data_IF_588741264922
#
_entry.id   IF_588741264922
#
_cell.length_a   1.000
_cell.length_b   1.000
_cell.length_c   1.000
_cell.angle_alpha   90.00
_cell.angle_beta   90.00
_cell.angle_gamma   90.00
#
_symmetry.space_group_name_H-M   'P 1'
#
loop_
_entity.id
_entity.type
_entity.pdbx_description
1 polymer ?
#
# COMPACT_ATOMS: atom_id res chain seq x y z
N UNK A 1 -9.73 -22.45 4.68
CA UNK A 1 -9.33 -21.04 4.30
C UNK A 1 -8.12 -21.90 2.98
N UNK A 2 -8.06 -22.06 2.32
CA UNK A 2 -6.81 -21.84 1.40
C UNK A 2 -5.69 -21.42 1.97
N UNK A 3 -4.25 -22.52 1.12
CA UNK A 3 -3.09 -21.81 1.51
C UNK A 3 -2.38 -20.64 0.90
N UNK A 4 -1.63 -19.97 1.50
CA UNK A 4 -1.42 -18.55 1.51
C UNK A 4 -0.66 -19.37 -0.11
N UNK A 5 -0.46 -18.09 -0.94
CA UNK A 5 0.27 -17.99 -2.40
C UNK A 5 1.46 -17.35 -2.05
N UNK A 6 2.47 -17.90 -2.58
CA UNK A 6 4.00 -17.10 -2.84
C UNK A 6 3.58 -16.19 -4.11
N UNK A 7 3.90 -14.81 -3.74
CA UNK A 7 3.61 -13.84 -4.82
C UNK A 7 4.15 -12.40 -4.22
N UNK A 8 5.05 -12.86 -5.96
CA UNK A 8 5.72 -10.94 -5.68
C UNK A 8 5.61 -10.08 -6.24
N UNK A 9 4.94 -8.80 -5.45
CA UNK A 9 4.01 -7.66 -6.48
C UNK A 9 4.39 -7.25 -7.02
N UNK A 10 5.61 -7.41 -7.64
CA UNK A 10 6.11 -6.58 -8.64
C UNK A 10 6.19 -7.24 -9.79
N UNK A 11 6.20 -8.79 -9.45
CA UNK A 11 5.73 -9.72 -11.12
C UNK A 11 4.38 -9.96 -11.57
N UNK A 12 4.38 -8.76 -12.61
CA UNK A 12 3.07 -8.77 -12.88
C UNK A 12 2.83 -9.31 -14.56
N UNK A 13 1.25 -9.73 -14.64
CA UNK A 13 -0.04 -9.88 -13.88
C UNK A 13 0.33 -10.89 -12.68
N UNK A 14 -0.44 -9.91 -11.55
CA UNK A 14 -0.27 -11.52 -10.55
C UNK A 14 -0.65 -12.45 -10.82
N UNK A 15 -0.04 -13.31 -10.60
CA UNK A 15 -0.51 -15.01 -10.84
C UNK A 15 -1.26 -15.58 -10.06
N UNK A 16 -2.50 -14.78 -9.88
CA UNK A 16 -3.48 -15.89 -9.18
C UNK A 16 -4.31 -16.56 -9.75
N UNK A 17 -5.31 -18.16 -9.08
CA UNK A 17 -5.60 -18.91 -9.99
C UNK A 17 -6.78 -18.12 -10.22
N UNK A 18 -6.91 -18.66 -11.62
CA UNK A 18 -8.83 -18.19 -11.86
C UNK A 18 -9.98 -18.52 -11.35
N UNK A 19 -9.50 -19.19 -10.19
CA UNK A 19 -10.94 -19.66 -9.51
C UNK A 19 -10.71 -18.57 -8.19
N UNK A 20 -9.75 -17.64 -8.20
CA UNK A 20 -9.67 -16.41 -7.59
C UNK A 20 -9.76 -15.07 -7.93
N UNK A 21 -9.30 -15.21 -9.29
CA UNK A 21 -9.55 -13.96 -10.10
C UNK A 21 -11.27 -13.62 -10.14
N UNK A 22 -11.83 -12.38 -10.09
CA UNK A 22 -13.31 -12.18 -9.62
C UNK A 22 -14.11 -11.86 -8.45
N UNK A 23 -13.12 -12.75 -7.60
CA UNK A 23 -13.99 -13.11 -6.54
C UNK A 23 -13.21 -12.24 -5.40
N UNK A 24 -11.94 -11.66 -5.81
CA UNK A 24 -11.89 -10.51 -4.55
C UNK A 24 -12.43 -9.29 -4.36
N UNK A 25 -12.69 -9.15 -3.13
CA UNK A 25 -14.10 -8.07 -2.90
C UNK A 25 -12.99 -6.86 -1.97
N UNK A 26 -11.95 -7.27 -1.80
CA UNK A 26 -10.90 -6.00 -0.43
C UNK A 26 -9.43 -7.16 -1.11
N UNK A 27 -9.01 -5.67 -1.04
CA UNK A 27 -7.32 -5.94 -0.99
C UNK A 27 -6.36 -5.43 0.40
N UNK A 28 -6.13 -5.75 1.12
CA UNK A 28 -5.51 -5.34 2.32
C UNK A 28 -3.79 -5.59 2.51
N UNK A 29 -3.15 -4.57 2.55
CA UNK A 29 -1.79 -3.98 2.57
C UNK A 29 -0.92 -3.64 4.10
N UNK A 30 -0.39 -4.78 4.81
CA UNK A 30 0.03 -4.38 5.81
C UNK A 30 1.63 -4.22 6.14
N UNK A 31 2.38 -3.52 6.48
CA UNK A 31 3.79 -3.24 6.60
C UNK A 31 4.43 -3.72 5.50
N UNK A 32 4.00 -3.23 4.01
CA UNK A 32 4.73 -3.38 3.09
C UNK A 32 5.57 -2.22 2.40
N UNK A 33 4.53 -1.31 2.27
CA UNK A 33 5.41 -0.25 1.22
C UNK A 33 6.53 0.53 1.76
N UNK A 34 7.29 0.59 2.83
CA UNK A 34 8.23 1.26 3.90
C UNK A 34 9.03 -0.15 3.80
N UNK A 35 9.10 -1.44 3.65
CA UNK A 35 10.40 -2.65 3.37
C UNK A 35 9.76 -2.85 2.10
N UNK A 36 10.37 -2.16 1.33
CA UNK A 36 10.24 -2.25 -0.11
C UNK A 36 10.64 -1.19 -1.38
N UNK A 37 10.94 -1.46 -2.54
CA UNK A 37 10.97 -0.60 -3.43
C UNK A 37 10.03 0.61 -3.24
N UNK A 38 9.80 1.30 -3.95
CA UNK A 38 9.12 2.65 -4.21
C UNK A 38 8.13 1.72 -5.50
N UNK A 39 8.92 1.51 -6.11
CA UNK A 39 8.07 0.21 -7.39
C UNK A 39 6.99 -0.62 -7.05
N UNK A 40 7.05 -1.15 -6.04
CA UNK A 40 6.24 -1.76 -5.21
C UNK A 40 4.66 -1.28 -5.07
N UNK A 41 4.79 0.13 -4.51
CA UNK A 41 3.80 1.29 -4.00
C UNK A 41 2.72 0.64 -5.52
N UNK A 42 3.18 1.37 -6.54
CA UNK A 42 2.83 1.44 -7.93
C UNK A 42 2.56 -0.21 -8.12
N UNK A 43 3.03 -1.18 -7.27
CA UNK A 43 2.44 -2.31 -8.16
C UNK A 43 1.30 -2.51 -7.17
N UNK A 44 1.33 -2.62 -6.06
CA UNK A 44 0.05 -2.63 -4.98
C UNK A 44 -0.99 -1.77 -5.70
N UNK A 45 -1.40 -0.37 -6.37
CA UNK A 45 -2.25 0.09 -6.29
C UNK A 45 -2.49 -0.48 -7.97
N UNK A 46 -1.92 -0.59 -8.59
CA UNK A 46 -1.94 -0.47 -10.24
C UNK A 46 -2.81 -1.95 -10.06
N UNK A 47 -2.47 -3.11 -9.46
CA UNK A 47 -2.74 -4.53 -9.38
C UNK A 47 -4.08 -4.60 -8.89
N UNK A 48 -3.90 -4.14 -7.83
CA UNK A 48 -5.25 -3.84 -7.13
C UNK A 48 -6.38 -3.14 -7.66
N UNK A 49 -6.13 -2.36 -8.33
CA UNK A 49 -7.41 -1.85 -9.59
C UNK A 49 -7.49 -2.99 -10.47
N UNK A 50 -7.15 -3.77 -10.78
CA UNK A 50 -7.14 -4.35 -11.66
C UNK A 50 -8.25 -5.87 -11.33
N UNK A 51 -7.69 -6.31 -10.23
CA UNK A 51 -8.60 -6.97 -9.61
C UNK A 51 -9.75 -6.44 -8.29
N UNK A 52 -10.02 -5.44 -7.91
CA UNK A 52 -11.52 -4.97 -7.20
C UNK A 52 -12.30 -4.10 -8.59
N UNK A 53 -13.47 -5.24 -7.84
CA UNK A 53 -14.67 -4.51 -8.36
C UNK A 53 -14.99 -2.80 -8.12
N UNK A 54 -15.60 -1.90 -8.91
CA UNK A 54 -15.84 -0.66 -8.24
C UNK A 54 -16.34 -0.33 -6.96
N UNK A 55 -16.35 0.12 -6.34
CA UNK A 55 -16.37 0.45 -4.60
C UNK A 55 -15.56 -0.32 -3.87
N UNK A 56 -14.79 -1.68 -4.09
CA UNK A 56 -14.65 -2.34 -3.36
C UNK A 56 -13.05 -1.93 -2.89
N UNK A 57 -12.76 -2.12 -1.61
CA UNK A 57 -11.61 -1.13 -0.45
C UNK A 57 -10.35 -2.34 -1.05
N UNK A 58 -9.35 -1.21 -1.15
CA UNK A 58 -7.95 -1.20 -0.60
C UNK A 58 -7.57 -0.60 0.41
N UNK A 59 -7.17 -1.40 1.43
CA UNK A 59 -6.43 -1.06 2.67
C UNK A 59 -5.13 -1.55 2.84
N UNK A 60 -4.85 -0.19 3.17
CA UNK A 60 -3.00 -0.15 3.06
C UNK A 60 -2.76 0.32 4.85
N UNK A 61 -2.12 -0.33 5.61
CA UNK A 61 -1.97 -0.05 6.82
C UNK A 61 -0.36 -0.43 7.36
N UNK A 62 0.46 1.11 7.20
CA UNK A 62 1.84 1.15 7.57
C UNK A 62 2.16 2.75 8.79
N UNK A 63 3.40 3.41 8.91
CA UNK A 63 3.88 4.49 8.91
C UNK A 63 3.93 5.30 7.44
N UNK A 64 3.62 6.59 7.46
CA UNK A 64 3.41 7.10 6.42
C UNK A 64 3.92 8.69 6.82
N UNK A 65 5.02 9.47 6.10
CA UNK A 65 4.78 10.77 5.98
C UNK A 65 4.07 11.42 5.62
N UNK A 66 3.45 12.99 6.21
CA UNK A 66 2.45 13.76 5.26
C UNK A 66 3.06 14.65 4.94
N UNK A 67 2.94 15.53 3.39
CA UNK A 67 3.40 16.78 3.28
C UNK A 67 5.01 16.99 3.38
N UNK A 68 5.74 15.72 3.21
CA UNK A 68 7.36 16.17 3.10
C UNK A 68 7.86 16.16 4.21
N UNK A 69 7.11 15.63 5.32
CA UNK A 69 7.31 15.78 6.79
C UNK A 69 7.21 14.06 7.47
N UNK A 70 8.16 13.66 8.41
CA UNK A 70 7.53 12.89 9.18
C UNK A 70 6.61 13.51 10.59
N UNK A 71 5.61 12.31 10.71
CA UNK A 71 4.53 12.49 12.00
C UNK A 71 4.95 12.72 13.34
N UNK A 72 6.09 12.19 13.31
CA UNK A 72 6.96 12.07 14.56
C UNK A 72 8.27 11.63 14.88
N UNK A 73 8.76 11.97 15.72
CA UNK A 73 10.52 11.84 15.72
C UNK A 73 10.73 10.36 15.94
N UNK A 74 9.64 9.22 16.25
CA UNK A 74 9.46 7.90 16.19
C UNK A 74 9.66 7.71 14.25
N UNK A 75 9.11 7.96 13.78
CA UNK A 75 8.83 7.56 12.61
C UNK A 75 9.93 8.29 11.83
N UNK A 76 10.51 9.35 11.93
CA UNK A 76 11.44 10.12 11.12
C UNK A 76 13.03 8.85 11.95
N UNK A 77 13.47 8.45 12.95
CA UNK A 77 14.27 7.30 13.02
C UNK A 77 13.99 5.89 12.44
N UNK A 78 13.10 5.72 12.54
CA UNK A 78 12.54 4.15 11.92
C UNK A 78 12.75 3.86 10.32
N UNK A 79 12.58 5.93 9.71
CA UNK A 79 12.90 5.68 8.44
C UNK A 79 14.43 5.63 8.32
N UNK A 80 14.81 6.31 8.89
CA UNK A 80 16.54 6.52 8.88
C UNK A 80 17.02 4.72 9.03
N UNK A 81 16.15 4.25 9.94
CA UNK A 81 16.67 2.95 10.28
C UNK A 81 16.46 1.87 8.94
N UNK A 82 15.99 2.00 8.43
CA UNK A 82 14.89 1.56 7.10
C UNK A 82 16.37 1.46 6.08
N UNK A 83 16.23 3.16 5.41
CA UNK A 83 17.02 3.21 4.82
C UNK A 83 18.68 3.00 5.03
N UNK A 84 19.11 2.77 6.19
CA UNK A 84 20.29 1.98 6.17
C UNK A 84 20.80 0.57 5.84
N UNK A 85 19.33 0.08 6.31
CA UNK A 85 18.95 -1.89 5.92
C UNK A 85 19.15 -1.49 4.44
N UNK A 86 18.39 -1.03 3.69
CA UNK A 86 18.01 -1.19 2.20
C UNK A 86 17.86 0.27 1.30
N UNK A 87 18.79 1.00 0.87
CA UNK A 87 18.31 2.63 0.35
C UNK A 87 17.30 2.73 -0.14
N UNK A 88 16.89 1.63 -0.57
CA UNK A 88 15.24 1.53 -1.57
C UNK A 88 14.15 1.53 -0.55
N UNK A 89 14.44 1.43 0.61
CA UNK A 89 13.21 1.19 1.56
C UNK A 89 13.02 2.60 2.27
N UNK A 90 11.66 2.79 2.69
CA UNK A 90 11.60 4.22 3.67
C UNK A 90 10.13 4.40 3.77
N UNK A 91 9.72 5.48 4.72
CA UNK A 91 8.07 5.51 4.52
C UNK A 91 7.89 6.21 3.09
N UNK A 92 6.74 5.90 3.17
CA UNK A 92 6.23 6.83 1.82
C UNK A 92 5.37 8.16 2.31
N UNK A 93 5.35 8.94 1.30
CA UNK A 93 4.94 10.30 1.72
C UNK A 93 2.70 10.04 1.60
N UNK A 94 1.81 10.43 1.97
CA UNK A 94 1.20 10.56 1.75
C UNK A 94 0.27 11.24 0.54
N UNK A 95 0.81 12.26 0.08
CA UNK A 95 0.71 12.91 -1.13
C UNK A 95 0.68 12.06 -2.41
N UNK A 96 2.24 10.87 -2.42
CA UNK A 96 2.55 10.45 -3.34
C UNK A 96 1.53 9.29 -3.48
N UNK A 97 1.51 8.44 -2.21
CA UNK A 97 0.07 7.33 -2.36
C UNK A 97 -1.28 8.22 -2.99
N UNK A 98 -1.45 9.05 -2.41
CA UNK A 98 -2.97 9.86 -3.38
C UNK A 98 -3.00 10.56 -4.36
N UNK A 99 -1.29 10.77 -5.14
CA UNK A 99 -1.01 10.82 -6.84
C UNK A 99 -1.14 9.86 -7.44
N UNK A 100 -0.92 8.41 -6.67
CA UNK A 100 -0.95 7.33 -7.41
C UNK A 100 -2.06 6.63 -7.37
N UNK A 101 -3.47 6.56 -6.56
CA UNK A 101 -4.47 6.64 -6.05
C UNK A 101 -5.34 6.94 -7.74
N UNK A 102 -5.38 8.52 -7.72
CA UNK A 102 -5.73 9.41 -8.45
C UNK A 102 -5.31 8.85 -10.17
N UNK A 103 -4.38 8.58 -10.31
CA UNK A 103 -3.43 7.78 -11.88
C UNK A 103 -4.38 6.26 -11.76
N UNK A 104 -4.64 5.65 -11.12
CA UNK A 104 -5.13 4.07 -10.62
C UNK A 104 -6.63 3.61 -10.95
N UNK A 105 -7.28 5.14 -10.58
CA UNK A 105 -8.79 5.61 -10.19
C UNK A 105 -9.10 5.45 -8.99
N UNK A 106 -8.23 5.21 -8.07
CA UNK A 106 -8.69 5.32 -6.52
C UNK A 106 -9.12 6.18 -6.28
N UNK A 107 -9.76 6.49 -5.25
CA UNK A 107 -9.82 7.97 -4.23
C UNK A 107 -9.54 7.02 -2.86
N UNK A 108 -8.67 8.08 -2.04
CA UNK A 108 -8.91 7.53 -0.63
C UNK A 108 -9.75 8.25 0.13
N UNK A 109 -10.65 7.50 0.84
CA UNK A 109 -11.97 8.00 1.34
C UNK A 109 -11.53 8.36 2.97
N UNK A 110 -10.70 7.53 3.82
CA UNK A 110 -10.83 7.69 5.05
C UNK A 110 -8.94 7.94 5.29
N UNK A 111 -8.46 8.44 6.25
CA UNK A 111 -7.19 7.97 6.91
C UNK A 111 -6.98 8.03 8.01
N UNK A 112 -7.12 6.84 8.46
CA UNK A 112 -7.52 6.45 10.40
C UNK A 112 -6.35 6.72 10.86
N UNK A 113 -5.95 7.57 12.08
CA UNK A 113 -4.95 7.58 12.67
C UNK A 113 -4.68 5.92 13.66
N UNK A 114 -3.99 5.31 13.79
CA UNK A 114 -3.65 4.34 14.48
C UNK A 114 -2.58 4.55 15.60
N UNK A 115 -2.50 3.57 16.99
CA UNK A 115 -2.00 3.35 17.52
C UNK A 115 -0.10 3.32 16.87
N UNK A 116 1.38 4.00 17.90
CA UNK A 116 2.26 3.80 17.34
C UNK A 116 2.40 4.74 15.63
N UNK A 117 1.87 5.55 15.71
CA UNK A 117 2.23 6.47 14.46
C UNK A 117 1.87 5.94 13.15
N UNK A 118 1.23 5.14 12.97
CA UNK A 118 0.70 4.30 11.97
C UNK A 118 -0.81 5.30 11.67
N UNK A 119 -0.99 4.69 10.05
CA UNK A 119 -2.24 4.82 9.51
C UNK A 119 -2.65 4.01 8.53
N UNK A 120 -4.35 3.89 8.76
CA UNK A 120 -4.79 3.36 8.10
C UNK A 120 -5.75 3.58 6.76
N UNK A 121 -5.30 3.31 5.53
CA UNK A 121 -6.17 4.28 4.12
C UNK A 121 -6.15 3.09 3.75
N UNK A 122 -7.67 3.72 3.49
CA UNK A 122 -8.89 3.12 2.49
C UNK A 122 -9.52 3.55 1.56
N UNK A 123 -9.10 3.02 0.16
CA UNK A 123 -9.12 3.77 -0.91
C UNK A 123 -10.14 2.92 -2.13
N UNK A 124 -10.86 3.32 -2.55
CA UNK A 124 -11.73 3.08 -3.23
C UNK A 124 -11.76 3.63 -4.95
N UNK A 125 -12.35 2.65 -5.23
CA UNK A 125 -12.75 3.40 -6.74
C UNK A 125 -14.38 3.64 -7.06
N UNK A 126 -14.56 4.82 -7.55
CA UNK A 126 -15.80 5.34 -7.42
C UNK A 126 -16.84 4.32 -8.41
#
# INVERSE_FOLDING_TARGET
>A
MPAALNLDVEKRPWPLPQTVQGTVNAVVCINLLHISPASCTDAVLEESALLLPSGAPLIIYGPFMRNGAHTSASNAAFDQSLRQRNPQWGLRDLNTITSIAASTGFKINNVVSMPANNLTLVLRRP
#
